data_IF_630576369240
#
_entry.id   IF_630576369240
#
_cell.length_a   1.000
_cell.length_b   1.000
_cell.length_c   1.000
_cell.angle_alpha   90.00
_cell.angle_beta   90.00
_cell.angle_gamma   90.00
#
_symmetry.space_group_name_H-M   'P 1'
#
loop_
_entity.id
_entity.type
_entity.pdbx_description
1 polymer ?
#
# COMPACT_ATOMS: atom_id res chain seq x y z
N UNK A 1 -24.60 1.30 -23.84
CA UNK A 1 -23.67 1.32 -23.10
C UNK A 1 -23.90 0.27 -21.61
N UNK A 2 -24.41 -0.82 -22.30
CA UNK A 2 -24.69 -1.99 -21.16
C UNK A 2 -24.16 -2.63 -21.47
N UNK A 3 -23.07 -3.30 -22.14
CA UNK A 3 -22.22 -4.40 -22.77
C UNK A 3 -20.67 -3.67 -22.15
N UNK A 4 -20.81 -2.41 -22.17
CA UNK A 4 -19.65 -1.78 -21.73
C UNK A 4 -19.16 -1.89 -20.59
N UNK A 5 -20.27 -1.41 -19.44
CA UNK A 5 -20.87 -1.27 -18.32
C UNK A 5 -20.33 -2.96 -17.78
N UNK A 6 -20.88 -3.90 -18.22
CA UNK A 6 -20.24 -5.39 -17.77
C UNK A 6 -19.35 -5.72 -17.69
N UNK A 7 -18.01 -5.48 -18.65
CA UNK A 7 -17.00 -5.88 -19.10
C UNK A 7 -16.06 -4.91 -17.71
N UNK A 8 -16.31 -3.80 -18.03
CA UNK A 8 -15.37 -2.82 -16.93
C UNK A 8 -15.76 -3.19 -15.62
N UNK A 9 -17.16 -4.06 -14.54
CA UNK A 9 -17.75 -4.84 -13.78
C UNK A 9 -16.56 -6.07 -13.47
N UNK A 10 -16.69 -6.53 -14.70
CA UNK A 10 -15.95 -7.91 -14.68
C UNK A 10 -14.20 -7.57 -14.30
N UNK A 11 -13.27 -6.41 -15.33
CA UNK A 11 -12.20 -6.21 -15.22
C UNK A 11 -11.92 -5.85 -13.58
N UNK A 12 -12.85 -4.47 -13.27
CA UNK A 12 -12.68 -4.26 -11.78
C UNK A 12 -12.63 -5.32 -10.81
N UNK A 13 -13.93 -6.23 -11.05
CA UNK A 13 -13.73 -7.24 -9.69
C UNK A 13 -12.57 -8.50 -9.82
N UNK A 14 -12.26 -8.22 -11.28
CA UNK A 14 -10.60 -9.17 -11.28
C UNK A 14 -9.23 -8.82 -10.76
N UNK A 15 -9.39 -7.14 -10.83
CA UNK A 15 -8.14 -6.53 -10.61
C UNK A 15 -8.10 -7.01 -8.72
N UNK A 16 -9.68 -6.54 -8.22
CA UNK A 16 -9.89 -6.49 -6.62
C UNK A 16 -9.71 -7.94 -5.85
N UNK A 17 -10.07 -8.93 -6.65
CA UNK A 17 -9.96 -10.25 -6.13
C UNK A 17 -8.25 -10.62 -6.40
N UNK A 18 -7.72 -9.85 -7.42
CA UNK A 18 -6.08 -10.05 -7.27
C UNK A 18 -5.54 -9.23 -5.80
N UNK A 19 -5.75 -7.98 -5.47
CA UNK A 19 -5.22 -8.03 -4.21
C UNK A 19 -5.06 -8.92 -3.14
N UNK A 20 -6.05 -9.78 -2.88
CA UNK A 20 -6.71 -10.31 -2.23
C UNK A 20 -5.40 -11.42 -1.99
N UNK A 21 -5.18 -12.27 -3.28
CA UNK A 21 -3.50 -13.43 -2.74
C UNK A 21 -2.74 -12.91 -2.64
N UNK A 22 -2.63 -11.89 -3.03
CA UNK A 22 -1.31 -10.83 -3.02
C UNK A 22 -0.88 -10.29 -1.64
N UNK A 23 -1.44 -9.63 -0.69
CA UNK A 23 -2.26 -9.51 0.56
C UNK A 23 -1.35 -10.63 1.22
N UNK A 24 -2.15 -12.40 0.99
CA UNK A 24 -1.82 -13.37 1.35
C UNK A 24 -0.23 -13.87 1.34
N UNK A 25 -0.30 -13.69 0.50
CA UNK A 25 1.37 -13.72 -0.45
C UNK A 25 2.65 -12.95 0.78
N UNK A 26 2.42 -12.33 0.67
CA UNK A 26 3.24 -10.78 0.99
C UNK A 26 3.25 -10.86 2.77
N UNK A 27 2.09 -11.54 3.44
CA UNK A 27 1.43 -11.99 5.06
C UNK A 27 2.72 -13.53 5.45
N UNK A 28 2.05 -13.93 4.15
CA UNK A 28 2.97 -15.25 4.50
C UNK A 28 4.48 -15.30 4.63
N UNK A 29 4.74 -14.45 3.33
CA UNK A 29 6.36 -14.38 3.21
C UNK A 29 6.97 -13.31 4.60
N UNK A 30 6.39 -12.90 4.96
CA UNK A 30 6.77 -11.81 6.05
C UNK A 30 6.65 -12.57 7.12
N UNK A 31 5.94 -13.59 8.01
CA UNK A 31 5.63 -14.26 8.85
C UNK A 31 6.64 -15.48 9.10
N UNK A 32 7.24 -15.71 7.24
CA UNK A 32 8.34 -16.87 7.29
C UNK A 32 9.63 -16.13 7.45
N UNK A 33 9.72 -14.97 7.59
CA UNK A 33 10.64 -14.24 7.29
C UNK A 33 11.51 -13.77 9.10
N UNK A 34 9.97 -13.91 9.85
CA UNK A 34 10.53 -13.27 11.42
C UNK A 34 11.55 -14.34 11.92
N UNK A 35 11.86 -15.89 11.51
CA UNK A 35 13.09 -16.47 12.64
C UNK A 35 14.01 -16.25 11.51
N UNK A 36 14.89 -15.79 10.64
CA UNK A 36 16.08 -15.61 9.94
C UNK A 36 15.87 -14.07 10.26
N UNK A 37 15.15 -12.79 10.94
CA UNK A 37 16.01 -11.72 11.43
C UNK A 37 17.36 -11.59 11.65
N UNK A 38 18.45 -11.30 11.43
CA UNK A 38 19.44 -11.30 10.96
C UNK A 38 20.35 -9.73 12.24
N UNK A 39 19.48 -8.92 11.54
CA UNK A 39 19.87 -7.37 12.47
C UNK A 39 21.15 -7.29 11.50
N UNK A 40 21.60 -7.95 10.81
CA UNK A 40 22.95 -7.13 9.87
C UNK A 40 22.77 -6.05 9.74
N UNK A 41 21.68 -5.78 8.82
CA UNK A 41 21.84 -4.12 8.16
C UNK A 41 21.59 -2.72 9.12
N UNK A 42 21.46 -3.69 10.14
CA UNK A 42 21.69 -2.05 11.61
C UNK A 42 22.62 -1.61 11.77
N UNK A 43 23.52 -2.66 11.67
CA UNK A 43 25.23 -2.42 11.38
C UNK A 43 25.65 -1.45 10.75
N UNK A 44 25.13 -1.95 9.69
CA UNK A 44 25.68 -0.67 8.22
C UNK A 44 24.77 0.42 8.38
N UNK A 45 23.50 0.67 8.42
CA UNK A 45 22.65 1.73 8.51
C UNK A 45 23.11 3.05 9.00
N UNK A 46 24.39 2.65 10.02
CA UNK A 46 25.17 3.90 10.35
C UNK A 46 25.96 5.23 9.51
N UNK A 47 25.96 4.44 8.44
CA UNK A 47 26.98 5.03 7.56
C UNK A 47 26.10 5.80 7.02
N UNK A 48 25.82 7.37 6.70
CA UNK A 48 25.30 8.17 6.23
C UNK A 48 25.54 7.99 4.24
N UNK A 49 24.34 8.03 3.72
CA UNK A 49 24.54 7.92 2.32
C UNK A 49 25.20 9.46 1.85
N UNK A 50 26.13 8.92 0.84
CA UNK A 50 26.93 9.71 0.27
C UNK A 50 25.73 10.62 -0.61
N UNK A 51 26.00 12.14 -0.39
CA UNK A 51 25.24 12.98 -0.98
C UNK A 51 25.06 12.77 -2.27
N UNK A 52 25.83 12.26 -3.04
CA UNK A 52 25.70 11.73 -5.05
C UNK A 52 24.71 10.91 -5.40
N UNK A 53 24.27 10.25 -3.90
CA UNK A 53 23.07 9.05 -3.90
C UNK A 53 21.88 9.56 -3.91
N UNK A 54 21.94 10.81 -2.91
CA UNK A 54 20.55 11.25 -2.23
C UNK A 54 19.78 11.78 -3.26
N UNK A 55 20.34 12.69 -4.21
CA UNK A 55 19.71 13.47 -5.37
C UNK A 55 18.89 12.97 -6.28
N UNK A 56 19.52 11.50 -6.83
CA UNK A 56 18.57 10.41 -7.58
C UNK A 56 17.59 10.04 -6.81
N UNK A 57 17.33 9.74 -5.75
CA UNK A 57 16.43 9.03 -4.46
C UNK A 57 15.85 10.28 -4.89
N UNK A 58 15.70 11.39 -4.33
CA UNK A 58 14.89 12.29 -4.07
C UNK A 58 14.16 13.12 -5.70
N UNK A 59 14.67 12.48 -6.58
CA UNK A 59 14.43 12.35 -7.90
C UNK A 59 13.51 11.84 -8.07
N UNK A 60 13.37 10.42 -7.47
CA UNK A 60 12.52 9.09 -7.99
C UNK A 60 11.51 9.35 -6.83
N UNK A 61 11.79 10.22 -5.72
CA UNK A 61 11.00 10.24 -4.90
C UNK A 61 9.46 11.08 -5.33
N UNK A 62 9.80 12.18 -6.04
CA UNK A 62 8.89 13.03 -6.77
C UNK A 62 7.73 12.64 -7.84
N UNK A 63 8.31 11.65 -9.00
CA UNK A 63 7.25 10.94 -9.32
C UNK A 63 6.32 9.89 -8.40
N UNK A 64 7.10 9.23 -7.70
CA UNK A 64 5.77 8.52 -6.59
C UNK A 64 5.06 9.58 -5.60
N UNK A 65 5.72 10.44 -4.77
CA UNK A 65 4.68 11.42 -4.81
C UNK A 65 3.36 11.82 -5.84
N UNK A 66 4.07 12.10 -6.58
CA UNK A 66 2.59 12.51 -7.85
C UNK A 66 1.64 11.46 -7.89
N UNK A 67 2.28 10.10 -8.03
CA UNK A 67 1.52 9.47 -8.62
C UNK A 67 0.64 8.52 -7.33
N UNK A 68 1.27 8.61 -6.01
CA UNK A 68 0.49 8.88 -4.72
C UNK A 68 -0.70 9.80 -4.34
N UNK A 69 -1.21 10.86 -5.09
CA UNK A 69 -2.04 11.71 -5.62
C UNK A 69 -3.16 11.08 -6.29
N UNK A 70 -2.72 10.33 -7.22
CA UNK A 70 -3.97 9.72 -7.93
C UNK A 70 -4.89 8.39 -7.50
N UNK A 71 -4.58 8.63 -5.94
CA UNK A 71 -5.56 7.92 -4.54
C UNK A 71 -6.51 9.18 -4.55
N UNK A 72 -6.63 9.90 -4.54
CA UNK A 72 -7.53 11.22 -4.14
C UNK A 72 -8.42 11.50 -4.68
N UNK A 73 -8.58 11.43 -6.04
CA UNK A 73 -10.14 11.06 -6.47
C UNK A 73 -11.06 9.77 -6.64
N UNK A 74 -9.86 8.60 -5.86
CA UNK A 74 -11.00 7.65 -6.20
C UNK A 74 -11.60 7.61 -4.84
N UNK A 75 -10.36 8.20 -3.69
CA UNK A 75 -11.54 8.48 -2.01
C UNK A 75 -12.38 9.25 -1.94
N UNK A 76 -12.58 10.74 -2.94
CA UNK A 76 -13.35 11.55 -2.89
C UNK A 76 -14.90 11.24 -3.78
N UNK A 77 -14.37 10.24 -4.55
CA UNK A 77 -15.36 9.44 -5.95
C UNK A 77 -16.52 8.69 -4.70
N UNK A 78 -15.72 7.44 -3.66
CA UNK A 78 -16.08 7.33 -2.73
C UNK A 78 -16.96 7.46 -1.54
N UNK A 79 -15.97 8.54 -1.19
CA UNK A 79 -17.20 9.42 -0.20
C UNK A 79 -18.40 9.98 -0.61
N UNK A 80 -18.40 10.51 -2.08
CA UNK A 80 -19.64 11.18 -2.59
C UNK A 80 -20.51 9.65 -3.21
N UNK A 81 -20.41 8.62 -3.57
CA UNK A 81 -21.19 7.37 -3.82
C UNK A 81 -21.67 6.70 -2.05
N UNK A 82 -20.89 6.74 -1.21
CA UNK A 82 -21.42 6.57 0.37
C UNK A 82 -22.21 7.44 0.59
N UNK A 83 -22.54 9.04 0.45
CA UNK A 83 -22.80 10.04 0.55
C UNK A 83 -24.51 9.65 0.20
N UNK A 84 -24.20 9.30 -1.29
CA UNK A 84 -25.83 8.81 -2.20
C UNK A 84 -26.35 8.13 -1.31
N UNK A 85 -25.70 6.98 -0.83
CA UNK A 85 -26.64 5.72 -0.66
C UNK A 85 -26.76 5.79 1.21
N UNK A 86 -26.10 6.09 2.48
CA UNK A 86 -26.13 6.56 3.69
C UNK A 86 -26.51 7.97 4.14
N UNK A 87 -27.00 8.57 3.59
CA UNK A 87 -27.30 10.30 3.84
C UNK A 87 -26.31 10.99 4.41
N UNK A 88 -27.24 11.05 6.25
CA UNK A 88 -26.22 12.01 6.90
C UNK A 88 -25.21 10.81 7.90
N UNK A 89 -25.27 9.97 7.75
CA UNK A 89 -24.78 9.11 8.78
C UNK A 89 -23.55 8.46 7.39
N UNK A 90 -23.82 8.54 6.41
CA UNK A 90 -22.35 8.10 5.49
C UNK A 90 -20.80 8.45 5.79
N UNK A 91 -20.34 10.06 6.40
CA UNK A 91 -19.77 10.01 6.38
C UNK A 91 -18.73 9.38 7.02
N UNK A 92 -19.25 9.36 8.15
CA UNK A 92 -18.37 8.54 9.64
C UNK A 92 -18.32 7.32 9.33
N UNK A 93 -19.52 6.49 8.81
CA UNK A 93 -19.19 4.87 8.63
C UNK A 93 -17.92 4.95 7.66
N UNK A 94 -18.36 5.56 6.29
CA UNK A 94 -17.07 5.90 4.92
C UNK A 94 -15.97 5.78 5.54
N UNK A 95 -15.79 7.16 6.30
CA UNK A 95 -14.39 7.47 6.95
C UNK A 95 -13.58 6.61 8.17
N UNK A 96 -14.34 5.68 8.37
CA UNK A 96 -14.52 4.51 9.17
C UNK A 96 -13.61 3.25 8.83
N UNK A 97 -14.69 2.92 7.28
CA UNK A 97 -14.23 1.75 6.97
C UNK A 97 -12.89 1.99 6.13
N UNK A 98 -12.61 3.36 5.49
CA UNK A 98 -11.20 3.83 4.74
C UNK A 98 -10.27 4.18 5.51
N UNK A 99 -10.45 4.96 6.35
CA UNK A 99 -8.79 4.39 7.48
C UNK A 99 -8.63 2.86 8.17
N UNK A 100 -9.43 2.40 8.55
CA UNK A 100 -9.50 1.11 8.84
C UNK A 100 -8.78 0.04 7.67
N UNK A 101 -9.30 0.10 6.49
CA UNK A 101 -8.42 -0.07 4.76
C UNK A 101 -7.16 0.02 5.15
N UNK A 102 -7.05 1.58 5.32
CA UNK A 102 -5.40 1.96 4.66
C UNK A 102 -5.05 1.86 5.78
N UNK A 103 -5.30 1.64 7.05
CA UNK A 103 -4.45 1.17 8.42
C UNK A 103 -3.90 0.12 8.21
N UNK A 104 -4.78 -1.14 7.76
CA UNK A 104 -4.62 -2.14 7.31
C UNK A 104 -3.08 -2.64 6.47
N UNK A 105 -3.46 -1.92 4.80
CA UNK A 105 -2.65 -1.71 3.84
C UNK A 105 -1.33 -1.39 4.82
N UNK A 106 -1.36 -0.25 4.95
CA UNK A 106 0.14 0.68 5.95
C UNK A 106 0.72 -0.12 6.62
N UNK A 107 0.26 -1.20 7.79
CA UNK A 107 0.84 -2.03 8.86
C UNK A 107 1.27 -2.92 7.98
N UNK A 108 0.82 -3.43 7.04
CA UNK A 108 1.20 -4.82 6.66
C UNK A 108 2.05 -4.65 5.22
N UNK A 109 2.05 -3.56 4.44
CA UNK A 109 3.12 -3.29 3.75
C UNK A 109 4.54 -2.60 5.20
N UNK A 110 4.53 -2.07 5.74
CA UNK A 110 5.46 -1.66 6.58
C UNK A 110 5.92 -3.26 7.38
N UNK A 111 4.84 -4.28 7.38
CA UNK A 111 5.43 -5.68 8.40
C UNK A 111 7.00 -6.23 7.46
N UNK A 112 5.72 -6.70 5.94
CA UNK A 112 6.54 -6.39 5.17
C UNK A 112 8.03 -6.45 4.94
N UNK A 113 8.30 -4.52 4.67
CA UNK A 113 8.99 -3.98 4.54
C UNK A 113 10.20 -4.46 5.67
N UNK A 114 9.95 -4.28 6.93
CA UNK A 114 11.19 -4.39 8.14
C UNK A 114 11.31 -6.25 7.82
N UNK A 115 10.51 -7.03 8.34
CA UNK A 115 10.83 -8.12 8.10
C UNK A 115 11.65 -8.60 7.00
N UNK A 116 11.73 -8.11 5.55
CA UNK A 116 12.66 -8.03 3.88
C UNK A 116 13.87 -7.32 4.84
N UNK A 117 13.59 -6.13 5.15
CA UNK A 117 15.50 -5.71 5.69
C UNK A 117 15.78 -6.01 7.06
N UNK A 118 15.08 -7.02 7.71
CA UNK A 118 15.86 -7.72 9.11
C UNK A 118 16.21 -8.59 8.75
N UNK A 119 16.13 -9.82 7.23
CA UNK A 119 16.38 -10.63 6.71
C UNK A 119 17.43 -10.41 5.72
N UNK A 120 17.26 -9.71 5.18
CA UNK A 120 18.46 -9.16 4.34
C UNK A 120 19.54 -8.65 5.02
N UNK A 121 21.08 -9.89 5.80
CA UNK A 121 22.00 -10.02 5.95
C UNK A 121 22.91 -9.37 4.59
N UNK A 122 23.87 -8.18 4.58
CA UNK A 122 24.79 -7.45 4.44
C UNK A 122 25.63 -8.70 2.97
N UNK A 123 25.35 -8.72 2.19
CA UNK A 123 26.17 -9.47 0.99
C UNK A 123 27.39 -8.81 0.82
#
# INVERSE_FOLDING_TARGET
MAVVRCGERFIVKAMSLMVYPFIVALLFLAIFLIPHWTGGILSTATTFPELSAFIPTLWLAIPVMVFSFNHTPIISAFAVDQKRQYGENAEVRSSQILARAHGLMVVMVLFFVFSCVLTLSPV
#
